data_IF_425566769241
#
_entry.id   IF_425566769241
#
_cell.length_a   1.000
_cell.length_b   1.000
_cell.length_c   1.000
_cell.angle_alpha   90.00
_cell.angle_beta   90.00
_cell.angle_gamma   90.00
#
_symmetry.space_group_name_H-M   'P 1'
#
loop_
_entity.id
_entity.type
_entity.pdbx_description
1 polymer ?
#
# COMPACT_ATOMS: atom_id res chain seq x y z
N UNK A 1 -8.73 -0.40 0.16
CA UNK A 1 -7.93 -0.67 -1.00
C UNK A 1 -7.14 -1.51 -1.67
N UNK A 2 -6.27 -1.57 -0.91
CA UNK A 2 -5.30 -3.24 -1.17
C UNK A 2 -6.08 -4.15 -1.46
N UNK A 3 -6.95 -5.20 -0.16
CA UNK A 3 -7.73 -6.20 -0.43
C UNK A 3 -8.76 -5.69 -1.73
N UNK A 4 -9.53 -4.72 -2.54
CA UNK A 4 -10.03 -4.64 -3.35
C UNK A 4 -9.67 -4.77 -4.79
N UNK A 5 -8.27 -4.76 -4.88
CA UNK A 5 -7.26 -5.01 -6.17
C UNK A 5 -7.32 -6.62 -6.44
N UNK A 6 -7.47 -7.29 -5.28
CA UNK A 6 -7.67 -8.51 -5.34
C UNK A 6 -8.93 -8.96 -5.70
N UNK A 7 -9.96 -8.68 -5.45
CA UNK A 7 -11.63 -9.15 -5.56
C UNK A 7 -11.87 -9.74 -7.26
N UNK A 8 -12.40 -9.93 -6.92
CA UNK A 8 -13.37 -10.43 -8.49
C UNK A 8 -14.09 -9.11 -9.02
N UNK A 9 -14.21 -8.49 -10.01
CA UNK A 9 -15.28 -6.97 -10.61
C UNK A 9 -14.52 -6.03 -9.91
N UNK A 10 -15.87 -5.10 -9.93
CA UNK A 10 -15.69 -3.59 -9.40
C UNK A 10 -16.14 -3.59 -7.85
N UNK A 11 -15.42 -2.55 -7.37
CA UNK A 11 -15.20 -2.32 -5.80
C UNK A 11 -15.25 -0.79 -6.33
N UNK A 12 -16.48 -0.13 -5.95
CA UNK A 12 -16.42 1.66 -5.56
C UNK A 12 -16.41 1.91 -4.13
N UNK A 13 -15.43 2.46 -3.62
CA UNK A 13 -14.95 2.97 -2.38
C UNK A 13 -15.78 4.62 -1.93
N UNK A 14 -16.16 4.91 -1.13
CA UNK A 14 -16.41 6.13 -0.74
C UNK A 14 -15.95 6.51 0.45
N UNK A 15 -15.23 7.68 0.46
CA UNK A 15 -14.72 8.11 1.79
C UNK A 15 -15.18 9.71 1.76
N UNK A 16 -16.39 10.13 2.50
CA UNK A 16 -16.67 11.72 2.70
C UNK A 16 -16.37 12.26 3.73
N UNK A 17 -15.51 11.35 4.76
CA UNK A 17 -15.11 12.30 5.31
C UNK A 17 -13.74 13.26 5.09
N UNK A 18 -12.69 12.91 4.51
CA UNK A 18 -11.59 13.79 4.42
C UNK A 18 -11.36 13.39 2.64
N UNK A 19 -11.31 14.49 2.60
CA UNK A 19 -11.26 15.03 0.80
C UNK A 19 -9.47 14.08 0.51
N UNK A 20 -8.69 14.57 1.38
CA UNK A 20 -7.33 13.92 0.39
C UNK A 20 -6.90 12.36 1.14
N UNK A 21 -7.69 11.88 1.51
CA UNK A 21 -7.43 10.26 1.92
C UNK A 21 -7.35 9.02 0.74
N UNK A 22 -7.83 9.39 -0.66
CA UNK A 22 -7.86 8.58 -1.37
C UNK A 22 -6.06 8.66 -2.06
N UNK A 23 -5.53 9.84 -1.96
CA UNK A 23 -4.37 10.16 -3.10
C UNK A 23 -3.13 8.97 -2.94
N UNK A 24 -3.54 8.16 -2.17
CA UNK A 24 -1.69 7.15 -2.06
C UNK A 24 -2.36 6.03 -2.83
N UNK A 25 -3.72 6.23 -3.57
CA UNK A 25 -4.25 5.13 -5.07
C UNK A 25 -3.12 5.27 -5.95
N UNK A 26 -2.41 6.68 -6.19
CA UNK A 26 -1.24 6.45 -7.23
C UNK A 26 -0.23 5.35 -6.77
N UNK A 27 0.29 4.96 -5.79
CA UNK A 27 1.17 3.98 -5.85
C UNK A 27 0.89 2.68 -5.64
N UNK A 28 -0.43 2.66 -5.08
CA UNK A 28 -1.30 1.13 -5.67
C UNK A 28 -0.99 0.73 -7.41
N UNK A 29 -1.51 2.32 -7.96
CA UNK A 29 -1.42 2.25 -9.44
C UNK A 29 -0.36 1.56 -9.75
N UNK A 30 0.92 2.76 -9.63
CA UNK A 30 2.49 2.27 -9.80
C UNK A 30 2.30 0.78 -9.55
N UNK A 31 2.16 0.03 -8.61
CA UNK A 31 2.01 -1.94 -8.30
C UNK A 31 1.25 -2.54 -9.23
N UNK A 32 0.56 -1.57 -10.10
CA UNK A 32 -0.19 -2.49 -11.36
C UNK A 32 -1.76 -2.66 -11.12
N UNK A 33 -2.20 -2.18 -9.78
CA UNK A 33 -3.63 -2.26 -9.55
C UNK A 33 -4.01 -1.09 -10.36
N UNK A 34 -5.71 -1.41 -10.71
CA UNK A 34 -6.39 -0.94 -11.67
C UNK A 34 -7.65 -0.18 -10.95
N UNK A 35 -6.97 1.12 -10.89
CA UNK A 35 -7.75 2.29 -9.84
C UNK A 35 -8.17 3.73 -10.57
N UNK A 36 -9.44 4.04 -10.67
CA UNK A 36 -9.81 5.38 -11.31
C UNK A 36 -10.34 5.98 -10.10
N UNK A 37 -10.09 7.63 -9.98
CA UNK A 37 -10.49 8.16 -9.17
C UNK A 37 -11.48 9.13 -9.70
N UNK A 38 -12.88 9.03 -9.42
CA UNK A 38 -14.13 9.45 -9.75
C UNK A 38 -14.25 11.01 -9.47
N UNK A 39 -13.75 11.27 -7.97
CA UNK A 39 -13.85 12.73 -7.24
C UNK A 39 -13.17 12.25 -6.10
N UNK A 40 -12.97 13.64 -5.50
CA UNK A 40 -12.23 13.39 -4.50
C UNK A 40 -12.86 12.31 -3.30
N UNK A 41 -14.19 12.21 -3.47
CA UNK A 41 -14.33 11.08 -2.06
C UNK A 41 -14.13 9.45 -3.05
N UNK A 42 -14.35 9.55 -3.92
CA UNK A 42 -14.96 7.86 -4.43
C UNK A 42 -13.67 7.54 -5.33
N UNK A 43 -13.00 6.67 -5.11
CA UNK A 43 -12.38 6.03 -6.33
C UNK A 43 -13.45 4.55 -6.72
N UNK A 44 -13.18 3.99 -7.71
CA UNK A 44 -13.66 3.06 -8.83
C UNK A 44 -12.32 1.66 -8.61
N UNK A 45 -12.15 0.81 -7.76
CA UNK A 45 -11.20 -0.57 -8.12
C UNK A 45 -11.69 -1.49 -8.56
N UNK A 46 -11.39 -2.00 -10.63
CA UNK A 46 -11.59 -3.14 -10.40
C UNK A 46 -10.27 -4.06 -10.76
N UNK A 47 -10.68 -5.47 -10.19
CA UNK A 47 -10.10 -6.30 -9.92
C UNK A 47 -10.41 -7.91 -10.54
N UNK A 48 -9.26 -8.97 -10.30
CA UNK A 48 -8.45 -9.06 -9.65
C UNK A 48 -7.27 -8.37 -10.78
N UNK A 49 -5.96 -7.91 -9.50
CA UNK A 49 -4.84 -7.35 -11.28
C UNK A 49 -3.51 -7.89 -10.02
N UNK A 50 -2.87 -8.39 -10.85
CA UNK A 50 -1.28 -9.19 -10.02
C UNK A 50 -0.88 -7.72 -9.80
N UNK A 51 0.23 -7.66 -8.54
CA UNK A 51 0.74 -6.29 -8.20
C UNK A 51 2.09 -6.69 -8.73
N UNK A 52 2.92 -5.57 -8.84
CA UNK A 52 4.59 -5.68 -9.05
C UNK A 52 5.03 -5.10 -7.86
N UNK A 53 6.28 -5.54 -7.67
CA UNK A 53 6.87 -4.86 -6.83
C UNK A 53 7.48 -3.71 -7.11
N UNK A 54 7.32 -2.55 -6.06
CA UNK A 54 7.45 -1.14 -6.52
C UNK A 54 8.81 -0.54 -5.61
N UNK A 55 9.20 0.45 -5.27
CA UNK A 55 9.74 1.41 -4.23
C UNK A 55 8.83 2.27 -4.36
N UNK A 56 7.95 2.74 -3.23
CA UNK A 56 7.23 3.46 -2.47
C UNK A 56 7.20 4.70 -1.78
N UNK A 57 7.04 5.31 -1.02
CA UNK A 57 6.99 6.36 -0.11
C UNK A 57 5.38 6.21 1.07
N UNK A 58 5.59 6.18 2.31
CA UNK A 58 4.52 5.90 2.89
C UNK A 58 3.98 7.49 3.61
N UNK A 59 2.90 7.68 2.75
CA UNK A 59 2.75 9.43 3.25
C UNK A 59 1.87 9.45 4.46
N UNK A 60 1.66 8.53 5.01
CA UNK A 60 0.86 8.69 6.35
C UNK A 60 0.57 7.06 6.57
N UNK A 61 -0.25 7.11 8.08
CA UNK A 61 0.42 5.76 8.92
C UNK A 61 -0.74 5.01 8.19
N UNK A 62 -1.78 5.02 7.82
CA UNK A 62 -2.87 4.31 6.99
C UNK A 62 -2.17 4.30 5.88
N UNK A 63 -2.47 5.05 4.85
CA UNK A 63 -1.79 4.64 3.51
C UNK A 63 -0.82 3.87 3.48
N UNK A 64 0.46 3.81 4.69
CA UNK A 64 1.63 3.08 4.63
C UNK A 64 1.20 1.61 4.96
N UNK A 65 -0.06 0.97 5.82
CA UNK A 65 -0.31 0.17 5.97
C UNK A 65 -1.10 -0.77 4.61
N UNK A 66 -1.78 -0.01 4.38
CA UNK A 66 -2.31 -0.19 2.73
C UNK A 66 -1.43 -0.57 1.85
N UNK A 67 -0.53 0.16 1.83
CA UNK A 67 0.89 -0.76 0.57
C UNK A 67 1.30 -1.51 0.94
N UNK A 68 1.92 -1.80 2.55
CA UNK A 68 2.11 -2.85 3.27
C UNK A 68 1.53 -3.62 2.88
N UNK A 69 0.11 -4.42 2.90
CA UNK A 69 -0.72 -5.34 2.60
C UNK A 69 -0.56 -5.09 1.08
N UNK A 70 -0.59 -4.53 0.36
CA UNK A 70 -0.41 -4.64 -1.05
C UNK A 70 0.74 -5.65 -1.58
N UNK A 71 2.01 -4.35 -0.80
CA UNK A 71 3.46 -5.36 -1.04
C UNK A 71 3.35 -6.90 -0.47
N UNK A 72 2.46 -7.11 0.04
CA UNK A 72 2.45 -8.66 0.87
C UNK A 72 2.21 -9.64 -0.32
N UNK A 73 1.11 -9.09 -0.92
CA UNK A 73 0.93 -9.75 -2.69
C UNK A 73 1.00 -9.43 -3.58
N UNK A 74 2.20 -8.67 -4.00
CA UNK A 74 2.93 -8.32 -4.92
C UNK A 74 3.79 -9.19 -5.24
N UNK A 75 4.18 -10.03 -6.48
CA UNK A 75 4.92 -10.38 -7.28
C UNK A 75 6.23 -10.06 -7.11
N UNK A 76 7.74 -10.25 -6.84
CA UNK A 76 8.51 -9.14 -6.42
C UNK A 76 9.07 -8.92 -5.25
N UNK A 77 9.75 -7.86 -5.02
CA UNK A 77 10.35 -7.30 -3.80
C UNK A 77 9.38 -5.67 -3.74
N UNK A 78 8.63 -5.23 -2.89
CA UNK A 78 8.46 -4.18 -2.81
C UNK A 78 9.28 -3.29 -1.61
N UNK A 79 10.11 -2.15 -1.47
CA UNK A 79 10.74 -1.31 -0.96
C UNK A 79 9.64 -0.53 -0.56
N UNK A 80 9.11 -0.06 0.57
CA UNK A 80 8.57 1.10 1.42
C UNK A 80 9.56 1.71 2.14
N UNK A 81 9.51 3.08 1.77
CA UNK A 81 10.06 3.84 2.44
C UNK A 81 9.26 4.64 3.63
N UNK A 82 9.99 6.01 4.15
CA UNK A 82 9.14 6.49 5.64
C UNK A 82 8.40 5.67 6.27
N UNK A 83 8.66 4.65 6.63
CA UNK A 83 7.99 3.65 7.64
C UNK A 83 8.01 4.15 9.23
N UNK A 84 8.35 5.03 9.27
CA UNK A 84 8.08 6.00 10.21
C UNK A 84 6.99 6.37 10.48
N UNK A 85 6.16 6.75 9.83
CA UNK A 85 4.78 6.95 9.61
C UNK A 85 3.95 5.52 9.93
N UNK A 86 4.11 4.36 9.71
CA UNK A 86 3.51 3.81 9.84
C UNK A 86 3.68 2.99 11.55
N UNK A 87 5.05 3.18 12.05
CA UNK A 87 5.85 2.69 13.46
C UNK A 87 4.74 3.57 14.22
N UNK A 88 4.01 5.04 14.03
CA UNK A 88 3.24 5.62 14.92
C UNK A 88 1.79 5.10 15.11
N UNK A 89 1.43 4.68 14.12
CA UNK A 89 0.28 3.46 14.70
C UNK A 89 0.46 1.98 14.90
N UNK A 90 0.97 1.39 14.87
CA UNK A 90 1.68 -0.20 14.67
C UNK A 90 3.03 -0.40 15.19
N UNK A 91 2.60 -0.83 16.60
CA UNK A 91 3.87 -1.30 16.87
C UNK A 91 4.78 -2.50 16.45
N UNK A 92 5.25 -2.83 15.98
CA UNK A 92 6.51 -3.64 15.75
C UNK A 92 5.22 -4.35 14.83
N UNK A 93 5.30 -3.91 14.15
CA UNK A 93 4.32 -4.19 12.87
C UNK A 93 5.11 -5.05 12.07
N UNK A 94 6.41 -5.33 11.63
CA UNK A 94 6.98 -6.15 10.95
C UNK A 94 7.33 -7.89 11.87
N UNK A 95 7.65 -7.55 12.69
CA UNK A 95 8.01 -8.49 13.59
C UNK A 95 6.51 -9.51 13.66
N UNK A 96 4.88 -8.62 13.92
CA UNK A 96 3.95 -9.78 14.24
C UNK A 96 3.97 -10.20 12.80
N UNK A 97 3.85 -9.06 11.48
CA UNK A 97 4.10 -10.28 10.48
C UNK A 97 4.70 -11.06 9.80
N UNK A 98 5.81 -11.30 10.20
CA UNK A 98 6.92 -12.27 10.36
C UNK A 98 6.56 -13.40 11.01
N UNK A 99 5.78 -13.13 12.04
CA UNK A 99 5.50 -14.19 13.21
C UNK A 99 4.23 -15.06 12.59
N UNK A 100 3.35 -14.40 11.43
CA UNK A 100 2.29 -14.70 10.84
C UNK A 100 2.90 -15.64 9.34
N UNK A 101 4.10 -15.58 9.44
CA UNK A 101 5.06 -15.93 7.72
C UNK A 101 5.16 -15.17 7.20
N UNK A 102 4.83 -13.59 6.91
CA UNK A 102 5.42 -12.71 6.07
C UNK A 102 6.97 -12.79 5.31
N UNK A 103 6.91 -12.52 4.27
CA UNK A 103 8.29 -12.02 4.59
C UNK A 103 8.40 -10.70 4.19
N UNK A 104 9.16 -10.29 5.41
CA UNK A 104 9.71 -8.42 5.55
C UNK A 104 10.57 -8.49 5.89
N UNK A 105 11.71 -7.77 5.91
CA UNK A 105 12.72 -6.76 7.22
C UNK A 105 12.79 -5.52 6.87
N UNK A 106 13.03 -5.22 7.86
CA UNK A 106 13.70 -3.85 8.00
C UNK A 106 14.92 -3.57 7.66
N UNK A 107 15.49 -2.83 6.99
CA UNK A 107 16.69 -2.08 6.61
C UNK A 107 16.44 -0.88 7.10
N UNK A 108 17.65 -0.22 7.96
CA UNK A 108 18.63 1.24 7.95
C UNK A 108 18.55 1.37 6.50
N UNK A 109 18.63 3.48 6.82
CA UNK A 109 19.08 3.94 5.48
C UNK A 109 20.04 3.71 4.92
N UNK A 110 21.07 2.67 4.49
CA UNK A 110 22.10 2.54 4.46
C UNK A 110 22.54 3.42 3.04
N UNK A 111 23.45 4.42 3.10
CA UNK A 111 23.52 5.26 1.75
C UNK A 111 24.03 4.65 0.90
N UNK A 112 23.60 4.76 -0.58
CA UNK A 112 23.74 4.04 -1.41
C UNK A 112 24.62 4.57 -2.16
N UNK A 113 25.93 4.09 -2.16
CA UNK A 113 27.17 3.77 -2.66
C UNK A 113 27.35 4.02 -4.31
N UNK A 114 27.84 5.60 -4.46
CA UNK A 114 27.39 6.57 -6.38
C UNK A 114 28.86 5.75 -6.39
#
# INVERSE_FOLDING_TARGET
LALATQAQGSVMIHEWMFENRLFFVDKLVLMGASITICDPHRAMVVGPRRLTGQRVDSPDIRAGMAMLIAALAAEGVTEIGNVRHIDRGYERIDERLRDLGARIEREDDVPVSV
#
